data_IF_690574377984
#
_entry.id   IF_690574377984
#
_cell.length_a   1.000
_cell.length_b   1.000
_cell.length_c   1.000
_cell.angle_alpha   90.00
_cell.angle_beta   90.00
_cell.angle_gamma   90.00
#
_symmetry.space_group_name_H-M   'P 1'
#
loop_
_entity.id
_entity.type
_entity.pdbx_description
1 polymer ?
#
# COMPACT_ATOMS: atom_id res chain seq x y z
N UNK A 1 -4.40 13.00 10.97
CA UNK A 1 -4.15 14.45 10.79
C UNK A 1 -5.98 14.16 10.69
N UNK A 2 -6.88 15.79 11.16
CA UNK A 2 -7.80 15.24 11.51
C UNK A 2 -8.10 17.04 10.80
N UNK A 3 -9.28 17.63 9.95
CA UNK A 3 -9.46 18.90 9.58
C UNK A 3 -10.66 18.82 8.39
N UNK A 4 -11.50 19.96 8.25
CA UNK A 4 -12.69 19.65 7.52
C UNK A 4 -12.51 19.09 6.41
N UNK A 5 -13.91 19.09 5.51
CA UNK A 5 -13.69 18.58 4.44
C UNK A 5 -12.99 19.24 3.14
N UNK A 6 -11.98 19.10 2.58
CA UNK A 6 -11.38 20.13 1.37
C UNK A 6 -10.15 20.70 2.13
N UNK A 7 -10.02 20.35 3.13
CA UNK A 7 -8.60 20.54 4.06
C UNK A 7 -7.33 20.29 3.12
N UNK A 8 -7.34 19.31 2.42
CA UNK A 8 -5.91 19.15 1.88
C UNK A 8 -5.61 17.39 2.51
N UNK A 9 -6.17 16.79 3.57
CA UNK A 9 -5.59 16.02 4.24
C UNK A 9 -5.58 14.52 3.42
N UNK A 10 -6.05 14.62 2.54
CA UNK A 10 -5.75 13.51 1.66
C UNK A 10 -4.42 13.43 0.41
N UNK A 11 -4.57 14.82 -0.13
CA UNK A 11 -2.90 15.41 -1.12
C UNK A 11 -2.13 15.39 -0.02
N UNK A 12 -2.08 15.78 1.08
CA UNK A 12 -0.86 15.29 2.24
C UNK A 12 -0.21 14.14 2.48
N UNK A 13 -1.32 13.28 2.35
CA UNK A 13 -1.04 12.10 2.67
C UNK A 13 -0.34 11.33 1.26
N UNK A 14 -1.18 11.25 0.31
CA UNK A 14 -0.72 10.99 -0.89
C UNK A 14 0.82 11.79 -1.43
N UNK A 15 0.79 13.14 -1.04
CA UNK A 15 2.25 13.43 -1.47
C UNK A 15 3.39 12.40 -0.18
N UNK A 16 3.27 12.25 1.18
CA UNK A 16 3.98 11.99 2.37
C UNK A 16 4.26 10.84 1.77
N UNK A 17 3.71 10.13 0.94
CA UNK A 17 3.51 8.77 0.66
C UNK A 17 4.18 8.58 -0.99
N UNK A 18 4.29 9.67 -1.78
CA UNK A 18 5.22 9.35 -2.42
C UNK A 18 4.23 9.33 -3.78
N UNK A 19 2.95 9.32 -3.99
CA UNK A 19 1.83 9.37 -5.15
C UNK A 19 1.73 10.29 -5.76
N UNK A 20 1.58 11.35 -5.27
CA UNK A 20 1.62 13.17 -5.79
C UNK A 20 2.77 13.83 -5.46
N UNK A 21 3.54 13.85 -6.45
CA UNK A 21 4.54 15.59 -6.20
C UNK A 21 4.02 16.84 -5.29
N UNK A 22 5.22 17.11 -4.09
CA UNK A 22 4.33 18.28 -3.85
C UNK A 22 4.22 19.39 -5.09
N UNK A 23 3.76 20.66 -5.13
CA UNK A 23 3.99 21.89 -5.80
C UNK A 23 5.30 22.50 -5.71
N UNK A 24 5.31 22.41 -3.89
CA UNK A 24 6.78 23.16 -3.72
C UNK A 24 7.04 22.75 -2.44
N UNK A 25 8.53 22.90 -1.74
CA UNK A 25 9.11 22.00 -0.83
C UNK A 25 9.69 20.47 -0.81
N UNK A 26 9.73 20.09 0.33
CA UNK A 26 10.53 18.93 -0.31
C UNK A 26 9.96 17.63 1.18
N UNK A 27 9.90 16.39 0.61
CA UNK A 27 9.43 15.53 1.61
C UNK A 27 10.80 14.48 2.10
N UNK A 28 11.21 14.19 2.84
CA UNK A 28 12.12 13.34 3.49
C UNK A 28 11.85 12.09 4.62
N UNK A 29 12.06 10.60 3.41
CA UNK A 29 11.99 9.28 4.51
C UNK A 29 13.09 8.78 4.25
N UNK A 30 13.28 8.24 5.49
CA UNK A 30 14.58 7.29 5.79
C UNK A 30 16.08 8.20 5.51
N UNK A 31 16.04 9.13 5.63
CA UNK A 31 17.15 9.91 4.85
C UNK A 31 17.47 10.48 3.28
N UNK A 32 16.64 10.13 2.94
CA UNK A 32 15.90 10.12 0.98
C UNK A 32 15.05 11.22 0.77
N UNK A 33 15.74 12.04 0.27
CA UNK A 33 14.52 13.42 -0.55
C UNK A 33 13.55 12.37 -1.63
N UNK A 34 12.37 11.90 -1.10
CA UNK A 34 11.55 11.91 -1.85
C UNK A 34 10.67 12.48 -2.85
N UNK A 35 10.47 13.75 -2.78
CA UNK A 35 10.36 14.75 -3.79
C UNK A 35 11.39 14.68 -4.99
N UNK A 36 12.55 14.52 -4.72
CA UNK A 36 13.45 14.29 -5.94
C UNK A 36 13.49 12.98 -6.30
N UNK A 37 12.82 11.60 -5.98
CA UNK A 37 12.89 10.84 -6.60
C UNK A 37 12.14 10.59 -8.28
N UNK A 38 13.17 9.84 -8.66
CA UNK A 38 12.06 9.19 -9.97
C UNK A 38 11.26 8.29 -9.70
N UNK A 39 10.06 8.39 -10.39
CA UNK A 39 8.97 7.89 -10.15
C UNK A 39 8.72 6.31 -10.04
N UNK A 40 10.28 5.87 -10.67
CA UNK A 40 9.88 4.51 -10.22
C UNK A 40 10.38 4.02 -9.29
N UNK A 41 11.80 4.84 -8.50
CA UNK A 41 12.16 4.68 -7.18
C UNK A 41 11.16 4.41 -6.41
N UNK A 42 10.18 5.93 -6.21
CA UNK A 42 8.86 6.54 -5.73
C UNK A 42 8.15 4.98 -5.70
N UNK A 43 7.54 4.66 -6.66
CA UNK A 43 6.70 3.48 -7.16
C UNK A 43 7.75 2.16 -6.17
N UNK A 44 8.88 1.58 -5.99
CA UNK A 44 9.49 0.73 -5.30
C UNK A 44 9.05 1.40 -3.79
N UNK A 45 9.26 1.88 -2.99
CA UNK A 45 8.99 2.59 -1.75
C UNK A 45 7.78 1.95 -1.41
N UNK A 46 6.77 2.58 -2.48
CA UNK A 46 5.20 2.06 -2.10
C UNK A 46 5.09 0.58 -2.17
N UNK A 47 5.50 -0.07 -3.02
CA UNK A 47 5.71 -1.56 -2.83
C UNK A 47 6.45 -2.25 -1.52
N UNK A 48 7.34 -1.76 -1.14
CA UNK A 48 8.11 -2.34 -0.03
C UNK A 48 7.91 -1.59 1.24
N UNK A 49 7.75 -0.39 1.61
CA UNK A 49 8.03 0.61 2.79
C UNK A 49 6.64 1.39 3.26
N UNK A 50 5.61 1.34 1.92
CA UNK A 50 4.16 1.81 2.53
C UNK A 50 2.87 1.27 2.01
N UNK A 51 2.19 1.08 3.22
CA UNK A 51 0.82 0.55 3.22
C UNK A 51 -0.05 1.71 2.79
N UNK A 52 -0.84 1.72 2.49
CA UNK A 52 -2.00 2.15 2.05
C UNK A 52 -3.64 1.43 2.82
N UNK A 53 -4.77 1.91 3.59
CA UNK A 53 -5.80 1.07 3.58
C UNK A 53 -6.87 2.74 3.37
N UNK A 54 -7.50 2.40 2.47
CA UNK A 54 -8.31 3.88 2.14
C UNK A 54 -10.16 3.27 3.11
N UNK A 55 -10.76 4.10 2.92
CA UNK A 55 -11.62 4.48 3.62
C UNK A 55 -12.87 3.17 3.16
N UNK A 56 -13.10 2.86 1.56
CA UNK A 56 -13.31 1.67 1.03
C UNK A 56 -12.33 0.91 0.26
N UNK A 57 -12.76 -0.32 0.68
CA UNK A 57 -11.81 -1.37 0.64
C UNK A 57 -11.53 -1.38 -0.50
N UNK A 58 -10.24 -1.13 -1.28
CA UNK A 58 -9.93 -1.30 -2.59
C UNK A 58 -9.34 -2.97 -3.31
N UNK A 59 -10.66 -3.64 -3.08
CA UNK A 59 -9.41 -4.93 -3.43
C UNK A 59 -10.03 -4.96 -5.04
N UNK A 60 -8.99 -6.20 -5.47
CA UNK A 60 -9.10 -6.47 -7.26
C UNK A 60 -10.53 -7.64 -6.85
N UNK A 61 -11.38 -7.70 -7.74
CA UNK A 61 -12.58 -8.33 -7.44
C UNK A 61 -12.15 -9.31 -8.06
N UNK A 62 -10.80 -9.70 -8.73
CA UNK A 62 -10.75 -10.91 -9.74
C UNK A 62 -9.99 -12.13 -8.49
N UNK A 63 -9.75 -11.44 -7.65
CA UNK A 63 -8.48 -12.14 -6.76
C UNK A 63 -9.45 -12.24 -5.76
N UNK A 64 -9.18 -13.65 -5.14
CA UNK A 64 -9.33 -14.02 -3.61
C UNK A 64 -8.96 -13.13 -2.47
N UNK A 65 -9.36 -13.04 -1.36
CA UNK A 65 -8.91 -12.26 -0.03
C UNK A 65 -7.65 -12.54 0.09
N UNK A 66 -7.20 -13.63 0.46
CA UNK A 66 -5.61 -14.05 0.49
C UNK A 66 -4.22 -13.54 -0.81
N UNK A 67 -5.24 -13.90 -2.05
CA UNK A 67 -4.33 -13.55 -3.40
C UNK A 67 -4.55 -11.86 -3.16
N UNK A 68 -5.04 -11.08 -2.96
CA UNK A 68 -5.13 -9.43 -2.98
C UNK A 68 -4.05 -9.30 -1.60
N UNK A 69 -3.72 -10.23 -0.42
CA UNK A 69 -3.37 -9.59 0.36
C UNK A 69 -1.74 -9.91 -0.05
N UNK A 70 -1.68 -11.05 -1.06
CA UNK A 70 -0.38 -11.59 -1.68
C UNK A 70 -0.02 -10.29 -2.47
N UNK A 71 -0.73 -10.14 -3.24
CA UNK A 71 -0.37 -9.23 -4.02
C UNK A 71 1.09 -8.12 -3.78
N UNK A 72 0.91 -7.16 -3.34
CA UNK A 72 2.26 -6.96 -2.84
C UNK A 72 3.62 -7.51 -2.76
N UNK A 73 3.48 -8.68 -2.42
CA UNK A 73 4.57 -9.46 -2.43
C UNK A 73 5.21 -10.15 -3.61
N UNK A 74 3.74 -10.64 -4.47
CA UNK A 74 4.28 -10.74 -5.60
C UNK A 74 4.43 -10.04 -6.83
N UNK A 75 4.22 -8.27 -6.36
CA UNK A 75 4.85 -7.81 -7.00
C UNK A 75 6.02 -7.14 -6.94
N UNK A 76 6.74 -7.53 -5.84
CA UNK A 76 8.30 -7.51 -5.25
C UNK A 76 8.92 -8.77 -6.00
N UNK A 77 8.29 -9.81 -6.80
CA UNK A 77 8.72 -10.80 -7.08
C UNK A 77 9.00 -12.26 -6.09
N UNK A 78 8.08 -12.14 -5.25
CA UNK A 78 8.09 -13.36 -4.36
C UNK A 78 7.12 -14.26 -5.10
N UNK A 79 7.39 -15.61 -4.53
CA UNK A 79 6.76 -16.78 -5.23
C UNK A 79 5.41 -16.89 -4.94
N UNK A 80 4.57 -17.01 -5.88
CA UNK A 80 2.90 -17.57 -4.88
C UNK A 80 2.43 -17.86 -3.86
N UNK A 81 3.26 -19.23 -3.57
CA UNK A 81 3.45 -20.12 -2.57
C UNK A 81 3.86 -19.20 -1.43
N UNK A 82 4.97 -18.81 -1.52
CA UNK A 82 5.29 -17.89 0.01
C UNK A 82 4.64 -16.81 -0.11
N UNK A 83 4.08 -15.98 -1.27
CA UNK A 83 3.95 -14.63 -0.96
C UNK A 83 2.07 -14.70 -0.02
N UNK A 84 1.39 -16.18 -0.87
CA UNK A 84 0.26 -16.50 0.01
C UNK A 84 0.06 -17.14 1.14
N UNK A 85 0.95 -17.82 1.78
CA UNK A 85 1.52 -18.22 3.00
C UNK A 85 1.61 -17.15 4.11
N UNK A 86 2.83 -15.97 3.28
CA UNK A 86 2.81 -15.01 4.02
C UNK A 86 1.39 -14.44 4.66
N UNK A 87 0.80 -13.92 3.61
CA UNK A 87 -0.48 -13.26 3.31
C UNK A 87 -1.49 -14.31 4.32
N UNK A 88 -1.61 -15.37 4.01
CA UNK A 88 -2.34 -16.22 5.00
C UNK A 88 -2.00 -15.90 6.54
N UNK A 89 -0.51 -16.22 7.06
CA UNK A 89 -0.35 -15.81 8.15
C UNK A 89 -0.85 -14.25 8.80
N UNK A 90 -0.64 -13.06 8.06
CA UNK A 90 -1.02 -11.76 8.24
C UNK A 90 -2.97 -11.96 8.21
N UNK A 91 -3.73 -12.93 7.98
CA UNK A 91 -4.92 -12.75 7.43
C UNK A 91 -5.15 -13.29 9.32
N UNK A 92 -4.56 -14.38 9.51
CA UNK A 92 -4.55 -15.34 10.69
C UNK A 92 -4.45 -14.36 12.16
N UNK A 93 -3.36 -13.39 11.84
CA UNK A 93 -3.20 -12.86 13.05
C UNK A 93 -4.34 -11.65 13.29
N UNK A 94 -5.15 -10.98 11.99
CA UNK A 94 -6.27 -10.27 11.76
C UNK A 94 -7.64 -10.66 12.44
N UNK A 95 -7.47 -11.96 12.27
CA UNK A 95 -8.84 -12.87 12.72
C UNK A 95 -9.24 -13.50 11.40
N UNK A 96 -9.20 -13.09 10.75
CA UNK A 96 -10.03 -13.28 9.33
C UNK A 96 -9.55 -13.81 8.34
N UNK A 97 -9.14 -14.97 8.69
CA UNK A 97 -8.18 -16.38 7.27
C UNK A 97 -9.28 -17.37 7.11
N UNK A 98 -10.73 -17.41 7.67
CA UNK A 98 -11.86 -18.10 7.10
C UNK A 98 -12.63 -17.25 5.51
N UNK A 99 -12.35 -15.85 5.73
CA UNK A 99 -12.16 -15.08 4.13
C UNK A 99 -11.53 -15.36 3.36
N UNK A 100 -10.03 -16.42 3.39
CA UNK A 100 -8.67 -16.25 2.52
C UNK A 100 -9.38 -16.82 1.18
N UNK A 101 -10.36 -17.50 0.61
CA UNK A 101 -10.89 -18.01 -0.26
C UNK A 101 -12.16 -17.18 -0.58
N UNK A 102 -12.75 -16.47 -0.60
CA UNK A 102 -13.80 -15.67 -1.04
C UNK A 102 -13.22 -14.52 -1.87
N UNK A 103 -14.18 -14.01 -2.84
CA UNK A 103 -14.05 -12.46 -3.16
C UNK A 103 -14.54 -11.47 -2.92
N UNK A 104 -14.57 -10.82 -3.13
CA UNK A 104 -14.18 -8.98 -2.52
C UNK A 104 -15.97 -8.86 -2.96
#
# INVERSE_FOLDING_TARGET
VMGPSGSGKSTLLHCLAGIVPPDAGTIHYGGTELSALPESRRSALRRSDFGFVFQFGQLVPELSCVENVALPLRLNGVKRKEAEKAAYAWMERLEVEDLAAKRP
#
